data_IF_474253704090
#
_entry.id   IF_474253704090
#
_cell.length_a   1.000
_cell.length_b   1.000
_cell.length_c   1.000
_cell.angle_alpha   90.00
_cell.angle_beta   90.00
_cell.angle_gamma   90.00
#
_symmetry.space_group_name_H-M   'P 1'
#
loop_
_entity.id
_entity.type
_entity.pdbx_description
1 polymer ?
#
# COMPACT_ATOMS: atom_id res chain seq x y z
N UNK A 1 -2.65 5.49 -34.29
CA UNK A 1 -1.63 4.52 -33.39
C UNK A 1 -1.77 4.41 -32.03
N UNK A 2 -1.94 3.62 -31.19
CA UNK A 2 -2.10 3.50 -29.68
C UNK A 2 -0.42 4.18 -29.38
N UNK A 3 -0.63 4.70 -28.35
CA UNK A 3 0.31 6.23 -27.95
C UNK A 3 1.10 4.72 -27.61
N UNK A 4 2.26 4.56 -27.18
CA UNK A 4 3.27 4.15 -26.70
C UNK A 4 3.56 4.56 -24.97
N UNK A 5 3.42 4.09 -23.97
CA UNK A 5 2.36 4.31 -22.85
C UNK A 5 4.71 4.61 -22.56
N UNK A 6 4.58 5.73 -22.34
CA UNK A 6 5.97 6.32 -21.67
C UNK A 6 6.14 5.20 -20.90
N UNK A 7 7.43 4.85 -20.62
CA UNK A 7 8.34 3.73 -19.80
C UNK A 7 7.93 4.36 -18.33
N UNK A 8 8.10 3.49 -17.16
CA UNK A 8 7.48 4.27 -16.05
C UNK A 8 9.42 4.44 -15.76
N UNK A 9 9.46 6.23 -14.76
CA UNK A 9 10.56 5.90 -14.48
C UNK A 9 10.59 5.78 -12.73
N UNK A 10 11.51 5.00 -12.69
CA UNK A 10 12.01 4.64 -11.26
C UNK A 10 12.06 5.65 -10.24
N UNK A 11 11.55 5.24 -9.07
CA UNK A 11 11.23 6.43 -7.76
C UNK A 11 11.42 5.99 -6.99
N UNK A 12 12.87 6.14 -5.78
CA UNK A 12 12.89 5.89 -4.85
C UNK A 12 12.65 6.63 -3.66
N UNK A 13 11.95 6.15 -2.76
CA UNK A 13 11.43 6.59 -1.63
C UNK A 13 12.08 6.35 -0.23
N UNK A 14 12.40 7.87 0.88
CA UNK A 14 13.01 7.81 1.88
C UNK A 14 12.89 6.72 2.53
N UNK A 15 11.88 5.80 2.83
CA UNK A 15 11.58 4.55 3.77
C UNK A 15 10.68 3.74 3.57
N UNK A 16 10.03 2.40 3.39
CA UNK A 16 9.19 1.97 3.38
C UNK A 16 9.05 1.36 5.03
N UNK A 17 7.76 0.74 5.47
CA UNK A 17 7.37 -0.17 6.31
C UNK A 17 8.31 -1.38 6.45
N UNK A 18 9.39 -2.03 6.92
CA UNK A 18 10.17 -2.95 6.83
C UNK A 18 9.36 -4.31 7.91
N UNK A 19 8.78 -5.43 7.67
CA UNK A 19 7.83 -6.54 8.30
C UNK A 19 9.29 -7.52 9.01
N UNK A 20 9.23 -7.54 10.60
CA UNK A 20 10.08 -8.02 11.02
C UNK A 20 9.80 -9.81 10.93
N UNK A 21 9.25 -10.09 10.38
CA UNK A 21 8.82 -11.54 9.94
C UNK A 21 8.18 -12.17 8.36
N UNK A 22 8.26 -13.39 8.20
CA UNK A 22 7.92 -13.69 6.70
C UNK A 22 6.43 -13.88 6.48
N UNK A 23 5.45 -13.70 7.69
CA UNK A 23 4.13 -14.46 7.24
C UNK A 23 3.24 -13.13 6.72
N UNK A 24 3.26 -11.72 7.27
CA UNK A 24 2.32 -10.61 7.02
C UNK A 24 3.00 -10.00 5.93
N UNK A 25 3.51 -10.74 4.83
CA UNK A 25 4.28 -9.90 3.85
C UNK A 25 3.22 -9.40 2.99
N UNK A 26 1.93 -10.12 3.01
CA UNK A 26 0.66 -10.54 2.23
C UNK A 26 -0.19 -9.01 2.46
N UNK A 27 0.04 -8.50 4.36
CA UNK A 27 -0.81 -7.56 4.66
C UNK A 27 0.15 -5.92 4.26
N UNK A 28 1.46 -6.29 4.52
CA UNK A 28 1.68 -5.23 3.94
C UNK A 28 2.04 -4.73 2.62
N UNK A 29 1.64 -5.49 1.39
CA UNK A 29 1.67 -5.44 0.16
C UNK A 29 0.02 -4.37 0.21
N UNK A 30 -1.08 -5.28 0.47
CA UNK A 30 -2.10 -4.64 0.55
C UNK A 30 -2.35 -3.49 1.06
N UNK A 31 -1.90 -3.08 2.52
CA UNK A 31 -1.68 -1.68 2.90
C UNK A 31 -0.86 -0.97 1.94
N UNK A 32 0.29 -0.96 1.62
CA UNK A 32 0.66 -0.56 0.28
C UNK A 32 0.12 -0.05 -0.55
N UNK A 33 -0.94 -1.13 -1.52
CA UNK A 33 -1.83 -0.87 -2.43
C UNK A 33 -2.89 0.28 -1.89
N UNK A 34 -3.37 0.09 -0.72
CA UNK A 34 -4.45 1.03 0.20
C UNK A 34 -3.54 2.48 0.33
N UNK A 35 -2.61 2.76 0.76
CA UNK A 35 -1.64 3.78 0.58
C UNK A 35 -1.74 4.52 -0.82
N UNK A 36 -1.29 4.01 -1.44
CA UNK A 36 -0.47 4.43 -2.80
C UNK A 36 -1.89 4.62 -3.49
N UNK A 37 -3.17 4.25 -3.51
CA UNK A 37 -4.82 4.28 -4.32
C UNK A 37 -5.08 5.55 -3.37
N UNK A 38 -5.19 5.63 -2.02
CA UNK A 38 -5.88 6.67 -1.48
C UNK A 38 -5.31 7.81 -1.01
N UNK A 39 -3.90 7.93 -0.78
CA UNK A 39 -3.00 9.08 -0.58
C UNK A 39 -2.48 9.75 -2.04
N UNK A 40 -1.57 8.96 -3.08
CA UNK A 40 -1.00 9.32 -3.84
C UNK A 40 -2.08 9.59 -4.83
N UNK A 41 -3.30 8.46 -5.48
CA UNK A 41 -3.91 8.87 -6.32
C UNK A 41 -5.02 9.59 -6.68
N UNK A 42 -5.66 9.43 -5.46
CA UNK A 42 -6.97 10.15 -4.97
C UNK A 42 -6.26 11.62 -4.29
N UNK A 43 -5.24 11.90 -3.29
CA UNK A 43 -5.32 13.11 -2.50
C UNK A 43 -3.31 13.73 -3.25
N UNK A 44 -3.28 13.03 -4.64
CA UNK A 44 -2.29 13.51 -4.92
C UNK A 44 -0.87 13.71 -4.32
N UNK A 45 -0.99 13.44 -2.82
CA UNK A 45 0.58 13.18 -2.21
C UNK A 45 1.46 12.41 -2.86
N UNK A 46 3.03 12.83 -2.65
CA UNK A 46 3.48 12.76 -3.23
C UNK A 46 4.48 10.75 -2.28
N UNK A 47 5.00 10.22 -3.28
CA UNK A 47 5.02 8.86 -2.73
C UNK A 47 6.16 8.80 -1.78
N UNK A 48 6.91 9.82 -1.59
CA UNK A 48 8.28 10.18 -0.75
C UNK A 48 7.41 10.73 0.49
N UNK A 49 6.34 11.64 0.93
CA UNK A 49 5.59 11.70 1.71
C UNK A 49 4.82 10.70 2.37
N UNK A 50 4.30 9.40 1.60
CA UNK A 50 3.59 8.48 2.16
C UNK A 50 4.63 7.41 2.72
N UNK A 51 5.97 7.21 1.86
CA UNK A 51 6.96 6.31 2.74
C UNK A 51 7.93 7.28 2.53
N UNK A 52 8.07 7.30 3.99
CA UNK A 52 9.21 7.74 5.01
C UNK A 52 10.18 7.32 6.63
N UNK A 53 9.60 6.44 6.61
CA UNK A 53 9.85 4.88 7.85
C UNK A 53 9.99 3.47 7.06
N UNK A 54 11.19 3.22 8.38
CA UNK A 54 11.74 1.61 7.94
C UNK A 54 10.49 0.95 9.30
N UNK A 55 10.29 1.67 10.09
CA UNK A 55 8.95 1.16 10.90
C UNK A 55 7.97 -0.21 10.92
N UNK A 56 8.41 -1.18 11.43
CA UNK A 56 7.36 -2.01 10.74
C UNK A 56 5.86 -1.59 11.71
N UNK A 57 4.77 -2.29 10.60
CA UNK A 57 3.66 -1.71 11.06
C UNK A 57 3.50 -2.56 12.22
N UNK A 58 2.62 -2.16 13.46
CA UNK A 58 1.90 -2.50 14.47
C UNK A 58 0.99 -3.49 14.50
N UNK A 59 0.42 -4.40 15.29
CA UNK A 59 -0.73 -5.63 15.43
C UNK A 59 -1.81 -4.22 14.47
N UNK A 60 -2.25 -4.13 15.68
CA UNK A 60 -3.55 -2.82 15.11
C UNK A 60 -3.59 -2.58 13.80
N UNK A 61 -2.42 -1.94 13.27
CA UNK A 61 -2.30 -1.09 11.51
C UNK A 61 -2.51 -2.22 10.69
N UNK A 62 -1.98 -3.65 10.54
CA UNK A 62 -2.37 -4.89 10.39
C UNK A 62 -3.63 -5.31 10.47
N UNK A 63 -4.16 -5.60 11.72
CA UNK A 63 -5.65 -5.87 11.87
C UNK A 63 -6.74 -5.05 11.10
N UNK A 64 -6.39 -3.87 11.29
CA UNK A 64 -7.07 -2.63 10.42
C UNK A 64 -6.96 -3.17 8.89
N UNK A 65 -6.16 -3.72 8.35
CA UNK A 65 -6.41 -3.58 7.10
C UNK A 65 -6.87 -4.88 6.38
N UNK A 66 -6.63 -5.96 7.38
CA UNK A 66 -6.97 -7.14 7.29
C UNK A 66 -9.15 -7.36 7.27
N UNK A 67 -9.63 -6.69 8.28
CA UNK A 67 -10.41 -6.48 8.58
C UNK A 67 -11.26 -5.78 7.13
N UNK A 68 -10.56 -4.44 6.76
CA UNK A 68 -11.12 -3.74 5.85
C UNK A 68 -11.40 -4.60 4.28
N UNK A 69 -10.17 -5.53 4.15
CA UNK A 69 -10.32 -5.98 3.23
C UNK A 69 -11.64 -7.56 3.07
N UNK A 70 -11.25 -8.28 4.27
CA UNK A 70 -12.33 -9.16 4.50
C UNK A 70 -13.75 -8.22 4.75
N UNK A 71 -13.92 -7.45 5.50
CA UNK A 71 -15.34 -6.91 5.10
C UNK A 71 -15.98 -6.85 3.70
N UNK A 72 -14.65 -6.04 2.66
CA UNK A 72 -15.10 -6.03 1.16
C UNK A 72 -15.47 -7.48 0.48
N UNK A 73 -14.54 -8.32 0.71
CA UNK A 73 -15.22 -9.46 0.17
C UNK A 73 -16.24 -10.02 0.62
N UNK A 74 -16.33 -10.18 1.75
CA UNK A 74 -17.61 -11.12 1.93
C UNK A 74 -19.10 -10.01 1.50
N UNK A 75 -18.82 -8.28 1.16
CA UNK A 75 -19.89 -8.06 0.84
C UNK A 75 -20.19 -7.69 -0.58
N UNK A 76 -19.03 -8.54 -1.11
CA UNK A 76 -19.18 -8.76 -2.99
C UNK A 76 -19.91 -10.21 -2.60
N UNK A 77 -19.74 -11.07 -1.93
CA UNK A 77 -20.59 -12.36 -1.91
C UNK A 77 -22.00 -12.05 -1.79
N UNK A 78 -22.60 -11.46 -1.70
CA UNK A 78 -23.88 -11.00 -1.32
C UNK A 78 -24.90 -10.47 -2.17
#
# INVERSE_FOLDING_TARGET
MPQLKARPDWVDVPGVPQQDGNVECGYYTMRFCWLIVNMCAQCSVPLSEVFQSTMPYTRAELDEIREFWARGFLDELV
#
